data_IF_079646935083
#
_entry.id   IF_079646935083
#
_cell.length_a   1.000
_cell.length_b   1.000
_cell.length_c   1.000
_cell.angle_alpha   90.00
_cell.angle_beta   90.00
_cell.angle_gamma   90.00
#
_symmetry.space_group_name_H-M   'P 1'
#
loop_
_entity.id
_entity.type
_entity.pdbx_description
1 polymer ?
#
# COMPACT_ATOMS: atom_id res chain seq x y z
N UNK A 1 -12.12 15.42 15.17
CA UNK A 1 -11.86 15.05 16.35
C UNK A 1 -10.35 15.78 16.63
N UNK A 2 -9.78 16.18 17.85
CA UNK A 2 -8.17 16.38 17.75
C UNK A 2 -7.28 14.97 17.74
N UNK A 3 -6.03 15.42 16.62
CA UNK A 3 -5.35 13.80 17.32
C UNK A 3 -5.54 13.26 18.98
N UNK A 4 -5.46 11.83 18.33
CA UNK A 4 -5.36 10.92 19.34
C UNK A 4 -4.21 11.21 20.42
N UNK A 5 -4.25 10.82 21.56
CA UNK A 5 -3.03 11.41 22.74
C UNK A 5 -1.76 10.88 22.04
N UNK A 6 -1.57 9.54 21.27
CA UNK A 6 -0.45 8.79 20.86
C UNK A 6 -0.21 9.59 19.42
N UNK A 7 -0.84 9.74 18.54
CA UNK A 7 -0.77 10.22 17.65
C UNK A 7 0.44 11.24 17.72
N UNK A 8 -0.39 12.30 18.66
CA UNK A 8 0.30 14.03 18.82
C UNK A 8 1.66 13.66 20.23
N UNK A 9 1.74 12.51 21.38
CA UNK A 9 3.02 12.23 21.28
C UNK A 9 4.11 11.67 20.63
N UNK A 10 3.82 11.00 19.51
CA UNK A 10 4.77 10.68 17.78
C UNK A 10 5.22 12.11 17.72
N UNK A 11 3.95 12.89 17.26
CA UNK A 11 4.61 14.22 16.67
C UNK A 11 5.28 15.21 17.05
N UNK A 12 5.18 15.23 19.13
CA UNK A 12 5.93 15.97 19.57
C UNK A 12 7.02 15.65 20.26
N UNK A 13 6.86 14.05 19.84
CA UNK A 13 8.70 13.45 19.52
C UNK A 13 9.39 13.76 18.89
N UNK A 14 8.84 13.41 17.35
CA UNK A 14 9.74 14.09 16.09
C UNK A 14 9.70 15.16 15.74
N UNK A 15 9.27 16.50 16.42
CA UNK A 15 9.03 17.68 16.25
C UNK A 15 10.31 17.86 17.30
N UNK A 16 9.93 17.81 18.53
CA UNK A 16 11.18 18.14 19.62
C UNK A 16 12.34 17.59 19.11
N UNK A 17 12.49 16.30 18.88
CA UNK A 17 14.13 15.70 18.16
C UNK A 17 14.47 17.05 16.66
N UNK A 18 13.88 17.51 16.12
CA UNK A 18 14.37 18.32 15.23
C UNK A 18 14.42 16.93 14.16
N UNK A 19 13.54 15.72 14.24
CA UNK A 19 13.96 14.82 13.22
C UNK A 19 13.41 15.49 11.58
N UNK A 20 14.51 15.16 10.50
CA UNK A 20 14.59 16.15 9.64
C UNK A 20 13.51 15.63 8.04
N UNK A 21 12.38 16.07 7.74
CA UNK A 21 11.63 15.89 7.29
C UNK A 21 12.25 15.30 5.56
N UNK A 22 11.15 14.41 5.26
CA UNK A 22 11.85 13.83 3.51
C UNK A 22 12.51 14.88 2.57
N UNK A 23 11.85 15.72 2.47
CA UNK A 23 12.16 17.08 1.67
C UNK A 23 13.29 17.61 1.81
N UNK A 24 14.18 17.01 3.29
CA UNK A 24 15.27 17.74 4.05
C UNK A 24 15.80 16.78 3.48
N UNK A 25 15.81 15.63 3.18
CA UNK A 25 17.13 14.48 2.82
C UNK A 25 17.09 14.36 1.15
N UNK A 26 18.46 13.72 1.35
CA UNK A 26 18.78 12.78 0.11
C UNK A 26 17.43 11.60 0.08
N UNK A 27 17.58 11.31 -1.70
CA UNK A 27 16.59 9.52 -1.21
C UNK A 27 17.40 8.81 -1.08
N UNK A 28 18.76 9.02 -0.61
CA UNK A 28 19.49 7.28 0.02
C UNK A 28 18.96 7.55 2.15
N UNK A 29 19.00 9.07 2.48
CA UNK A 29 18.83 9.02 3.96
C UNK A 29 17.82 9.01 4.46
N UNK A 30 16.73 9.57 3.24
CA UNK A 30 15.22 9.34 2.92
C UNK A 30 15.00 7.96 3.22
N UNK A 31 15.38 7.01 2.33
CA UNK A 31 15.39 5.20 2.72
C UNK A 31 15.90 4.43 3.95
N UNK A 32 16.98 4.90 4.02
CA UNK A 32 17.62 4.57 5.58
C UNK A 32 16.86 5.19 6.78
N UNK A 33 16.40 6.56 6.70
CA UNK A 33 15.22 6.89 7.72
C UNK A 33 14.20 6.30 7.92
N UNK A 34 13.23 5.92 6.85
CA UNK A 34 12.11 5.03 6.88
C UNK A 34 12.62 3.59 7.15
N UNK A 35 13.32 3.00 6.55
CA UNK A 35 13.87 1.75 7.34
C UNK A 35 13.59 2.05 9.06
N UNK A 36 14.60 3.01 9.74
CA UNK A 36 14.62 3.06 10.68
C UNK A 36 13.39 3.34 12.07
N UNK A 37 12.95 4.06 11.31
CA UNK A 37 11.41 4.50 11.83
C UNK A 37 10.26 2.85 12.22
N UNK A 38 10.30 2.56 10.91
CA UNK A 38 9.30 0.78 10.84
C UNK A 38 10.52 -0.01 11.69
N UNK A 39 11.71 0.18 11.79
CA UNK A 39 12.52 -0.40 12.79
C UNK A 39 11.99 -0.51 14.36
N UNK A 40 12.47 0.81 14.46
CA UNK A 40 12.29 1.41 16.47
C UNK A 40 10.89 1.38 16.61
N UNK A 41 9.60 1.41 15.83
CA UNK A 41 8.11 1.67 15.98
C UNK A 41 7.51 0.95 15.53
N UNK A 42 7.75 -0.22 14.85
CA UNK A 42 6.75 -1.25 14.26
C UNK A 42 6.83 -2.68 15.39
N UNK A 43 5.47 -3.08 15.26
CA UNK A 43 5.37 -4.05 16.17
C UNK A 43 6.38 -5.49 16.33
N UNK A 44 6.75 -5.94 17.08
CA UNK A 44 7.70 -7.05 16.89
C UNK A 44 6.70 -8.25 15.69
N UNK A 45 7.97 -9.05 15.14
CA UNK A 45 7.79 -9.34 13.98
C UNK A 45 6.94 -11.12 14.45
N UNK A 46 5.70 -10.66 13.80
CA UNK A 46 5.08 -12.34 14.32
C UNK A 46 5.60 -13.40 13.72
N UNK A 47 5.78 -15.24 13.91
CA UNK A 47 6.17 -15.76 13.53
C UNK A 47 5.12 -16.29 12.36
N UNK A 48 5.77 -16.93 11.21
CA UNK A 48 4.65 -17.26 10.20
C UNK A 48 5.08 -18.29 10.04
N UNK A 49 4.47 -19.48 9.19
CA UNK A 49 4.96 -20.56 8.87
C UNK A 49 6.04 -20.86 8.14
N UNK A 50 6.35 -20.12 7.33
CA UNK A 50 7.66 -20.10 5.80
C UNK A 50 7.20 -17.98 5.06
N UNK A 51 8.83 -17.92 5.31
CA UNK A 51 9.09 -16.67 4.26
C UNK A 51 9.88 -17.37 2.98
N UNK A 52 9.60 -17.13 1.73
CA UNK A 52 10.14 -17.17 0.92
C UNK A 52 10.35 -16.05 -0.07
N UNK A 53 11.88 -15.46 -0.72
CA UNK A 53 11.98 -15.10 -1.55
C UNK A 53 11.69 -15.41 -2.88
N UNK A 54 11.47 -14.53 -3.29
CA UNK A 54 10.72 -15.13 -4.96
C UNK A 54 11.31 -14.20 -5.92
N UNK A 55 12.18 -14.59 -6.88
CA UNK A 55 12.85 -13.98 -8.12
C UNK A 55 11.66 -14.23 -9.31
N UNK A 56 10.99 -13.10 -9.72
CA UNK A 56 10.19 -13.36 -10.75
C UNK A 56 11.04 -12.95 -11.81
N UNK A 57 11.88 -13.81 -12.49
CA UNK A 57 12.34 -13.37 -14.28
C UNK A 57 11.42 -13.07 -15.17
N UNK A 58 11.87 -12.01 -16.16
CA UNK A 58 11.25 -10.83 -17.03
C UNK A 58 11.62 -11.54 -18.08
N UNK A 59 11.21 -11.42 -19.04
CA UNK A 59 11.08 -11.91 -20.89
C UNK A 59 12.55 -11.39 -20.90
N UNK A 60 13.43 -10.43 -20.77
CA UNK A 60 14.22 -9.28 -20.88
C UNK A 60 15.71 -9.61 -19.78
N UNK A 61 15.32 -11.37 -19.14
CA UNK A 61 16.33 -11.54 -17.98
C UNK A 61 16.38 -10.40 -16.73
N UNK A 62 15.67 -9.60 -17.21
CA UNK A 62 15.70 -8.70 -15.52
C UNK A 62 14.69 -9.65 -14.67
N UNK A 63 15.06 -9.20 -13.35
CA UNK A 63 14.09 -9.78 -12.03
C UNK A 63 13.53 -8.84 -11.16
N UNK A 64 12.27 -8.80 -10.91
CA UNK A 64 11.47 -8.51 -9.76
C UNK A 64 11.58 -9.41 -8.49
N UNK A 65 12.00 -8.49 -7.55
CA UNK A 65 11.77 -9.50 -6.71
C UNK A 65 10.51 -9.18 -5.64
N UNK A 66 10.41 -10.33 -4.70
CA UNK A 66 9.56 -10.84 -3.81
C UNK A 66 9.56 -11.57 -2.37
N UNK A 67 9.07 -11.15 -1.39
CA UNK A 67 8.28 -12.29 -0.31
C UNK A 67 7.25 -12.23 -0.22
N UNK A 68 7.53 -14.35 -0.34
CA UNK A 68 6.24 -14.53 0.00
C UNK A 68 6.00 -14.88 1.40
N UNK A 69 4.97 -14.55 2.40
CA UNK A 69 4.74 -15.12 3.38
C UNK A 69 3.56 -16.22 3.61
N UNK A 70 3.69 -17.40 4.00
CA UNK A 70 2.75 -18.31 4.46
C UNK A 70 2.61 -18.31 5.77
N UNK A 71 0.91 -18.16 6.08
CA UNK A 71 0.32 -17.93 7.27
C UNK A 71 1.11 -18.87 8.42
N UNK A 72 0.98 -19.16 9.46
CA UNK A 72 1.30 -20.03 10.52
C UNK A 72 0.44 -21.17 10.86
N UNK A 73 -0.73 -21.07 10.21
CA UNK A 73 -1.65 -22.40 10.20
C UNK A 73 -1.57 -23.08 9.42
N UNK A 74 -1.04 -22.86 8.89
CA UNK A 74 -0.82 -23.44 6.89
C UNK A 74 0.45 -24.42 6.53
N UNK A 75 0.02 -25.57 6.19
CA UNK A 75 0.80 -26.62 5.28
C UNK A 75 1.91 -26.20 4.28
N UNK A 76 2.64 -27.10 4.64
CA UNK A 76 3.29 -26.69 2.69
C UNK A 76 2.61 -26.89 1.50
N UNK A 77 1.78 -28.24 1.92
CA UNK A 77 0.79 -28.54 0.28
C UNK A 77 -0.60 -27.61 0.33
N UNK A 78 -0.83 -26.77 1.12
CA UNK A 78 -2.20 -26.14 1.45
C UNK A 78 -2.07 -24.95 0.09
N UNK A 79 -2.96 -25.63 -0.87
CA UNK A 79 -3.34 -23.96 -1.97
C UNK A 79 -4.13 -23.26 -1.02
N UNK A 80 -3.58 -21.60 -1.04
CA UNK A 80 -3.73 -20.84 -0.29
C UNK A 80 -4.48 -19.40 -1.20
N UNK A 81 -5.25 -19.15 -0.77
CA UNK A 81 -5.92 -17.77 -1.28
C UNK A 81 -4.41 -16.81 -1.27
N UNK A 82 -4.68 -15.82 -2.60
CA UNK A 82 -3.13 -15.05 -2.14
C UNK A 82 -3.30 -13.16 -2.21
N UNK A 83 -2.66 -12.56 -1.60
CA UNK A 83 -3.18 -11.46 -1.35
C UNK A 83 -1.52 -11.05 -1.88
N UNK A 84 -1.66 -10.23 -2.83
CA UNK A 84 -0.31 -9.31 -3.14
C UNK A 84 -0.32 -7.91 -2.77
N UNK A 85 0.82 -7.56 -2.26
CA UNK A 85 1.02 -6.57 -1.94
C UNK A 85 2.07 -5.44 -1.97
N UNK A 86 1.86 -4.40 -1.94
CA UNK A 86 2.68 -3.01 -2.91
C UNK A 86 2.39 -2.11 -1.52
N UNK A 87 3.99 -2.00 -1.24
CA UNK A 87 4.27 -1.14 -0.11
C UNK A 87 4.10 0.43 -0.53
N UNK A 88 3.94 0.96 0.75
CA UNK A 88 4.02 2.59 0.54
C UNK A 88 4.99 3.35 0.96
N UNK A 89 5.11 4.95 0.65
CA UNK A 89 6.51 5.43 0.84
C UNK A 89 6.69 6.34 -0.56
N UNK A 90 5.62 6.54 -1.02
CA UNK A 90 5.64 7.80 -2.35
C UNK A 90 6.45 7.29 -3.27
N UNK A 91 6.53 5.58 -3.70
CA UNK A 91 7.21 5.51 -4.71
C UNK A 91 8.82 5.78 -4.68
N UNK A 92 9.48 6.12 -3.74
CA UNK A 92 10.86 6.77 -3.28
C UNK A 92 11.45 5.76 -2.19
N UNK A 93 10.64 5.29 -1.42
CA UNK A 93 10.84 4.42 -0.14
C UNK A 93 10.10 3.51 0.35
N UNK A 94 10.51 2.54 1.46
CA UNK A 94 9.86 1.23 1.45
C UNK A 94 11.05 0.12 1.02
N UNK A 95 10.47 -0.87 1.38
CA UNK A 95 10.93 -1.77 0.61
C UNK A 95 10.29 -3.18 1.69
N UNK A 96 10.90 -4.20 1.22
CA UNK A 96 10.22 -5.41 2.26
C UNK A 96 10.70 -6.02 3.34
N UNK A 97 11.83 -5.02 3.93
CA UNK A 97 12.27 -5.08 5.44
C UNK A 97 11.32 -4.00 5.93
N UNK A 98 10.91 -3.18 5.26
CA UNK A 98 10.01 -2.21 6.49
C UNK A 98 8.63 -2.39 6.58
N UNK A 99 8.27 -3.53 5.34
CA UNK A 99 6.97 -3.71 5.45
C UNK A 99 6.84 -5.30 5.63
N UNK A 100 7.60 -5.86 6.08
CA UNK A 100 7.56 -7.51 6.83
C UNK A 100 6.71 -7.54 8.08
N UNK A 101 6.47 -6.64 9.29
CA UNK A 101 5.89 -7.49 10.11
C UNK A 101 4.15 -6.99 9.44
N UNK A 102 3.91 -5.91 9.17
CA UNK A 102 2.58 -6.08 8.46
C UNK A 102 2.24 -6.93 7.56
N UNK A 103 2.93 -7.62 6.28
CA UNK A 103 2.86 -8.56 5.64
C UNK A 103 3.04 -9.67 6.74
N UNK A 104 3.55 -10.07 7.64
CA UNK A 104 2.99 -11.45 8.91
C UNK A 104 1.97 -11.23 9.31
N UNK A 105 1.53 -10.13 10.15
CA UNK A 105 0.25 -9.79 10.30
C UNK A 105 -0.56 -9.94 9.58
N UNK A 106 -0.95 -9.79 8.57
CA UNK A 106 -1.71 -9.83 7.52
C UNK A 106 -1.95 -11.16 6.58
N UNK A 107 -0.79 -12.04 7.13
CA UNK A 107 -0.77 -13.42 6.31
C UNK A 107 -1.23 -14.37 7.24
N UNK A 108 -1.49 -13.98 8.68
CA UNK A 108 -1.57 -14.72 9.72
C UNK A 108 -2.96 -13.98 9.86
N UNK A 109 -3.40 -13.17 10.06
CA UNK A 109 -4.58 -12.78 10.24
C UNK A 109 -5.86 -12.66 9.45
N UNK A 110 -5.39 -12.86 7.97
CA UNK A 110 -6.36 -13.60 7.13
C UNK A 110 -6.15 -14.64 6.60
N UNK A 111 -5.41 -16.04 6.95
CA UNK A 111 -5.18 -17.02 6.43
C UNK A 111 -4.74 -17.15 4.72
N UNK A 112 -4.21 -15.90 4.13
CA UNK A 112 -4.09 -16.12 2.86
C UNK A 112 -2.31 -16.20 3.03
N UNK A 113 -1.65 -16.53 1.78
CA UNK A 113 -0.44 -16.46 1.40
C UNK A 113 -0.42 -14.93 0.98
N UNK A 114 0.68 -13.98 1.42
CA UNK A 114 1.19 -12.39 1.06
C UNK A 114 2.20 -12.64 0.26
N UNK A 115 2.29 -12.16 -1.00
CA UNK A 115 3.15 -11.76 -1.68
C UNK A 115 3.64 -10.06 -1.61
N UNK A 116 4.59 -9.91 -0.96
CA UNK A 116 5.01 -8.57 -0.76
C UNK A 116 5.72 -8.30 -2.02
N UNK A 117 5.29 -7.33 -3.16
CA UNK A 117 6.59 -6.68 -4.52
C UNK A 117 7.12 -6.09 -3.70
N UNK A 118 8.91 -6.39 -3.90
CA UNK A 118 9.67 -5.43 -4.53
C UNK A 118 10.02 -4.14 -5.69
N UNK A 119 8.63 -3.32 -6.09
CA UNK A 119 9.12 -2.75 -7.15
C UNK A 119 10.17 -1.32 -7.15
N UNK A 120 10.15 -1.73 -8.38
CA UNK A 120 11.06 -0.52 -8.41
C UNK A 120 10.80 0.84 -8.33
N UNK A 121 12.25 1.69 -7.58
CA UNK A 121 11.59 3.26 -6.89
C UNK A 121 12.61 4.33 -7.79
N UNK A 122 11.82 5.35 -7.73
CA UNK A 122 12.63 6.39 -8.15
C UNK A 122 13.54 7.12 -7.28
N UNK A 123 14.29 7.75 -7.65
CA UNK A 123 14.02 8.72 -8.81
C UNK A 123 14.85 7.55 -9.86
N UNK A 124 15.93 6.50 -9.57
CA UNK A 124 16.57 5.48 -10.46
C UNK A 124 15.57 5.04 -11.75
N UNK A 125 14.14 4.75 -11.02
CA UNK A 125 13.05 4.36 -11.65
C UNK A 125 12.18 5.25 -11.86
N UNK A 126 11.62 6.54 -12.25
CA UNK A 126 10.39 7.41 -12.46
C UNK A 126 9.37 6.47 -13.12
N UNK A 127 8.75 7.22 -12.90
CA UNK A 127 7.05 6.64 -13.66
C UNK A 127 7.28 6.41 -14.58
N UNK A 128 6.88 5.21 -15.23
CA UNK A 128 5.73 4.38 -14.96
C UNK A 128 6.69 3.03 -14.65
N UNK A 129 7.61 2.84 -14.07
CA UNK A 129 8.26 1.59 -13.85
C UNK A 129 7.43 0.75 -12.58
N UNK A 130 7.47 1.57 -11.60
CA UNK A 130 6.83 0.86 -10.66
C UNK A 130 5.27 0.47 -11.18
N UNK A 131 4.45 0.83 -11.72
CA UNK A 131 3.34 0.94 -12.31
C UNK A 131 3.52 -0.45 -13.48
N UNK A 132 4.41 -0.67 -14.01
CA UNK A 132 4.86 -2.30 -14.85
C UNK A 132 5.25 -3.07 -13.92
N UNK A 133 5.87 -2.98 -12.82
CA UNK A 133 6.23 -3.83 -11.37
C UNK A 133 4.89 -4.40 -11.26
N UNK A 134 4.13 -3.73 -10.85
CA UNK A 134 2.71 -3.90 -10.19
C UNK A 134 1.78 -4.81 -11.21
N UNK A 135 1.41 -4.27 -12.20
CA UNK A 135 0.84 -5.31 -13.38
C UNK A 135 1.64 -6.58 -13.44
N UNK A 136 2.96 -6.98 -14.03
CA UNK A 136 3.60 -7.94 -14.07
C UNK A 136 3.69 -8.83 -12.94
N UNK A 137 3.56 -8.22 -11.76
CA UNK A 137 3.84 -9.08 -10.37
C UNK A 137 2.06 -10.08 -10.20
N UNK A 138 0.99 -9.25 -10.95
CA UNK A 138 -0.40 -10.13 -10.73
C UNK A 138 -0.36 -10.91 -11.98
N UNK A 139 0.18 -10.63 -13.13
CA UNK A 139 0.02 -11.53 -14.52
C UNK A 139 0.79 -12.70 -13.94
N UNK A 140 2.00 -12.49 -13.20
CA UNK A 140 3.14 -13.74 -13.23
C UNK A 140 2.47 -14.25 -11.95
N UNK A 141 1.87 -13.76 -10.79
CA UNK A 141 1.76 -14.80 -9.37
C UNK A 141 0.66 -15.25 -10.40
N UNK A 142 -0.61 -15.21 -11.10
CA UNK A 142 -1.58 -16.04 -11.55
C UNK A 142 -0.86 -17.12 -12.55
N UNK A 143 0.11 -16.87 -12.85
CA UNK A 143 0.72 -17.91 -13.85
C UNK A 143 1.57 -18.63 -13.35
N UNK A 144 2.05 -18.31 -11.98
CA UNK A 144 3.17 -19.45 -11.71
C UNK A 144 2.35 -20.13 -10.25
N UNK A 145 0.89 -19.75 -10.22
CA UNK A 145 -0.30 -20.15 -8.96
C UNK A 145 0.04 -21.52 -8.36
N UNK A 146 0.14 -22.72 -9.80
CA UNK A 146 1.01 -23.92 -8.83
C UNK A 146 2.55 -23.88 -8.07
N UNK A 147 3.03 -23.06 -8.46
CA UNK A 147 4.83 -23.28 -7.98
C UNK A 147 4.89 -21.97 -6.87
N UNK A 148 3.63 -21.46 -6.66
CA UNK A 148 3.31 -20.89 -5.25
C UNK A 148 2.98 -20.91 -4.03
N UNK A 149 1.55 -22.22 -4.63
CA UNK A 149 0.76 -23.19 -3.80
C UNK A 149 0.16 -22.06 -3.46
N UNK A 150 -1.00 -21.43 -4.47
CA UNK A 150 -1.61 -20.43 -4.26
C UNK A 150 -2.88 -21.02 -5.15
N UNK A 151 -4.05 -20.44 -5.06
CA UNK A 151 -5.12 -20.32 -5.70
C UNK A 151 -5.16 -19.46 -7.14
N UNK A 152 -5.02 -19.33 -8.12
CA UNK A 152 -5.30 -18.83 -9.23
C UNK A 152 -6.79 -17.83 -9.16
N UNK A 153 -7.71 -18.81 -8.15
CA UNK A 153 -9.41 -18.17 -8.18
C UNK A 153 -9.48 -17.19 -7.59
N UNK A 154 -8.43 -16.92 -6.25
CA UNK A 154 -8.67 -16.31 -5.11
C UNK A 154 -7.31 -15.44 -4.87
N UNK A 155 -7.01 -14.62 -5.89
CA UNK A 155 -6.29 -13.12 -5.63
C UNK A 155 -6.82 -11.78 -5.45
N UNK A 156 -6.53 -11.24 -4.17
CA UNK A 156 -6.96 -9.93 -3.79
C UNK A 156 -5.32 -9.02 -3.75
N UNK A 157 -5.67 -7.63 -3.66
CA UNK A 157 -4.40 -6.80 -3.61
C UNK A 157 -4.73 -6.07 -2.80
N UNK A 158 -3.34 -5.38 -2.04
CA UNK A 158 -3.47 -4.38 -0.99
C UNK A 158 -2.12 -3.36 -1.29
N UNK A 159 -2.31 -2.51 -0.41
CA UNK A 159 -1.47 -1.31 -0.30
C UNK A 159 -1.90 -0.22 0.66
N UNK A 160 -0.59 0.24 1.07
CA UNK A 160 -0.89 1.49 1.47
C UNK A 160 -0.19 2.97 0.76
N UNK A 161 -1.11 4.11 0.81
CA UNK A 161 -0.56 5.34 0.28
C UNK A 161 -0.18 5.15 -1.36
N UNK A 162 1.14 4.82 -1.78
CA UNK A 162 1.88 4.82 -3.19
C UNK A 162 1.63 3.46 -2.91
N UNK A 163 1.33 2.67 -2.21
CA UNK A 163 0.90 0.73 -2.69
C UNK A 163 -0.34 0.88 -2.87
N UNK A 164 -1.73 1.41 -2.14
CA UNK A 164 -2.75 1.10 -2.54
C UNK A 164 -2.80 2.27 -3.68
N UNK A 165 -1.97 3.11 -4.37
CA UNK A 165 -2.45 3.54 -5.72
C UNK A 165 -1.86 2.31 -6.93
N UNK A 166 -0.76 1.75 -6.57
CA UNK A 166 -0.49 0.72 -7.34
C UNK A 166 -1.36 -0.53 -6.97
N UNK A 167 -1.92 -0.89 -5.96
CA UNK A 167 -2.97 -1.61 -6.24
C UNK A 167 -4.61 -1.57 -7.03
N UNK A 168 -5.21 0.15 -6.92
CA UNK A 168 -6.21 0.47 -7.67
C UNK A 168 -5.67 0.58 -9.55
N UNK A 169 -4.38 0.76 -9.61
CA UNK A 169 -4.03 1.22 -11.13
C UNK A 169 -3.61 -0.69 -11.80
N UNK A 170 -3.40 -1.27 -10.84
CA UNK A 170 -2.82 -2.50 -10.93
C UNK A 170 -4.09 -3.64 -11.48
N UNK A 171 -5.33 -3.59 -10.47
CA UNK A 171 -6.54 -3.73 -11.01
C UNK A 171 -6.81 -3.38 -11.77
N UNK A 172 -7.32 -2.27 -12.40
CA UNK A 172 -7.98 -1.50 -13.76
C UNK A 172 -7.00 -2.06 -14.76
N UNK A 173 -5.58 -2.19 -15.17
CA UNK A 173 -4.86 -2.44 -15.83
C UNK A 173 -5.08 -4.30 -16.04
N UNK A 174 -5.17 -5.10 -14.72
CA UNK A 174 -5.65 -6.29 -15.14
C UNK A 174 -6.76 -6.81 -15.72
N UNK A 175 -8.10 -6.10 -15.12
CA UNK A 175 -9.39 -5.94 -15.58
C UNK A 175 -9.32 -5.36 -17.35
N UNK A 176 -8.63 -4.26 -17.60
CA UNK A 176 -8.66 -3.95 -19.29
C UNK A 176 -7.95 -4.96 -20.22
N UNK A 177 -7.15 -5.58 -19.71
CA UNK A 177 -6.08 -7.08 -20.24
C UNK A 177 -7.04 -8.22 -20.19
N UNK A 178 -7.82 -8.14 -19.44
CA UNK A 178 -8.53 -9.48 -18.98
C UNK A 178 -7.86 -10.83 -18.66
N UNK A 179 -6.89 -10.20 -17.68
CA UNK A 179 -5.39 -10.92 -17.90
C UNK A 179 -5.47 -11.84 -16.47
N UNK A 180 -6.03 -11.55 -15.12
CA UNK A 180 -6.32 -11.91 -14.09
C UNK A 180 -7.81 -11.52 -13.41
N UNK A 181 -8.39 -12.55 -12.68
CA UNK A 181 -9.80 -11.36 -11.91
C UNK A 181 -9.17 -11.59 -10.36
N UNK A 182 -9.19 -10.10 -9.82
CA UNK A 182 -9.31 -9.57 -8.56
C UNK A 182 -10.41 -9.89 -7.95
N UNK A 183 -10.13 -10.39 -7.01
CA UNK A 183 -11.51 -11.04 -5.65
C UNK A 183 -12.11 -9.56 -4.64
N UNK A 184 -10.71 -9.11 -4.73
CA UNK A 184 -11.06 -8.00 -3.28
C UNK A 184 -9.72 -7.26 -3.28
N UNK A 185 -9.78 -5.84 -2.77
CA UNK A 185 -8.99 -5.13 -2.57
C UNK A 185 -9.14 -4.50 -1.31
N UNK A 186 -8.13 -4.17 -0.46
CA UNK A 186 -8.45 -3.31 0.62
C UNK A 186 -6.89 -2.32 -0.13
N UNK A 187 -7.11 -0.88 0.27
CA UNK A 187 -6.39 0.53 0.07
C UNK A 187 -6.61 0.96 2.09
N UNK A 188 -5.48 1.20 2.35
CA UNK A 188 -4.97 2.07 2.87
C UNK A 188 -4.44 3.96 2.59
N UNK A 189 -5.39 4.52 2.89
CA UNK A 189 -4.85 5.78 2.90
C UNK A 189 -4.51 5.72 0.95
N UNK A 190 -4.87 5.20 0.29
CA UNK A 190 -4.24 5.58 -1.08
C UNK A 190 -4.24 6.32 -1.56
N UNK A 191 -3.21 6.67 -2.37
CA UNK A 191 -2.65 7.98 -3.10
C UNK A 191 -3.72 7.88 -4.57
N UNK A 192 -4.53 8.75 -4.47
CA UNK A 192 -5.75 8.52 -5.87
C UNK A 192 -5.36 9.49 -6.63
N UNK A 193 -4.75 11.13 -6.38
CA UNK A 193 -4.77 11.76 -6.97
C UNK A 193 -3.38 12.88 -6.81
N UNK A 194 -2.79 12.95 -7.76
CA UNK A 194 -1.55 13.75 -7.31
C UNK A 194 -1.35 15.37 -7.37
N UNK A 195 -2.33 16.26 -8.37
CA UNK A 195 -2.57 17.53 -8.44
C UNK A 195 -3.90 17.55 -7.93
N UNK A 196 -3.78 17.14 -6.72
CA UNK A 196 -5.41 18.17 -5.52
C UNK A 196 -5.06 19.39 -4.09
N UNK A 197 -6.23 19.73 -5.07
CA UNK A 197 -6.18 21.35 -3.79
C UNK A 197 -7.43 21.18 -2.88
N UNK A 198 -7.95 19.63 -2.50
CA UNK A 198 -8.88 19.28 -1.66
C UNK A 198 -8.18 19.71 -0.23
N UNK A 199 -9.48 20.44 0.93
CA UNK A 199 -9.07 20.60 1.65
C UNK A 199 -8.06 20.09 2.87
N UNK A 200 -8.38 18.78 2.65
CA UNK A 200 -7.20 18.41 3.83
C UNK A 200 -5.44 18.25 3.14
N UNK A 201 -5.44 18.47 1.97
CA UNK A 201 -3.95 18.82 1.83
C UNK A 201 -3.55 20.16 2.22
N UNK A 202 -4.06 20.91 2.59
CA UNK A 202 -4.42 22.47 3.06
C UNK A 202 -4.29 22.09 5.03
N UNK A 203 -5.51 21.13 5.29
CA UNK A 203 -5.38 21.11 6.47
C UNK A 203 -4.15 20.56 7.11
N UNK A 204 -3.92 19.06 6.58
CA UNK A 204 -3.02 18.17 7.37
C UNK A 204 -1.56 18.51 6.47
N UNK A 205 -1.41 18.85 5.38
CA UNK A 205 -0.32 19.22 4.95
C UNK A 205 1.26 19.59 5.85
N UNK A 206 0.68 20.19 6.96
CA UNK A 206 1.78 20.43 7.97
C UNK A 206 1.80 20.68 9.11
N UNK A 207 2.56 19.49 9.81
CA UNK A 207 2.79 19.10 11.22
C UNK A 207 2.29 17.83 11.59
N UNK A 208 1.81 16.86 10.57
CA UNK A 208 1.18 16.13 10.39
C UNK A 208 1.89 14.61 9.98
N UNK A 209 3.12 14.80 9.96
CA UNK A 209 4.29 13.67 9.16
C UNK A 209 4.42 13.88 8.07
N UNK A 210 3.47 13.62 7.46
CA UNK A 210 3.74 13.84 5.79
C UNK A 210 3.22 15.37 5.45
N UNK A 211 4.05 15.72 5.54
CA UNK A 211 3.81 17.25 4.78
C UNK A 211 3.59 17.96 3.71
N UNK A 212 3.00 18.82 2.91
CA UNK A 212 2.97 18.80 1.53
C UNK A 212 4.33 18.90 0.59
N UNK A 213 5.11 19.67 1.34
CA UNK A 213 6.71 19.88 0.85
C UNK A 213 7.26 18.54 1.07
N UNK A 214 6.56 17.34 1.35
CA UNK A 214 7.22 16.20 1.46
C UNK A 214 6.54 15.01 0.20
N UNK A 215 5.78 15.54 0.21
CA UNK A 215 4.30 15.04 -1.02
C UNK A 215 5.27 15.86 -2.36
N UNK A 216 5.17 16.80 -2.23
CA UNK A 216 5.91 17.70 -4.00
C UNK A 216 7.49 17.03 -4.26
N UNK A 217 8.34 16.49 -2.88
CA UNK A 217 9.51 15.62 -2.76
C UNK A 217 9.34 14.64 -3.82
N UNK A 218 8.14 13.80 -2.65
CA UNK A 218 7.99 12.54 -3.96
C UNK A 218 7.73 12.27 -5.00
N UNK A 219 6.81 13.58 -5.62
CA UNK A 219 5.77 13.68 -6.73
C UNK A 219 7.05 13.94 -8.02
N UNK A 220 8.04 14.92 -7.22
CA UNK A 220 8.55 15.55 -8.34
C UNK A 220 10.11 14.44 -8.67
N UNK A 221 10.47 13.75 -7.63
CA UNK A 221 10.99 12.55 -8.13
C UNK A 221 10.36 10.96 -8.96
N UNK A 222 9.13 10.90 -8.46
CA UNK A 222 8.48 9.80 -9.71
C UNK A 222 7.97 9.89 -10.79
N UNK A 223 7.74 11.67 -10.84
CA UNK A 223 7.66 12.19 -11.94
C UNK A 223 7.75 13.36 -12.35
N UNK A 224 9.48 13.75 -12.97
CA UNK A 224 10.35 14.55 -13.32
C UNK A 224 10.01 15.17 -14.02
N UNK A 225 8.82 14.27 -15.52
CA UNK A 225 8.54 15.16 -16.73
C UNK A 225 7.51 16.39 -16.78
N UNK A 226 6.63 15.66 -15.37
CA UNK A 226 5.59 16.44 -14.76
C UNK A 226 4.16 15.78 -16.08
N UNK A 227 4.01 14.70 -15.68
CA UNK A 227 2.53 13.47 -15.53
C UNK A 227 1.61 13.26 -15.06
N UNK A 228 1.58 14.28 -14.02
CA UNK A 228 0.48 13.88 -12.31
C UNK A 228 -1.12 13.94 -13.61
N UNK A 229 -1.24 14.39 -14.70
CA UNK A 229 -2.85 13.80 -15.52
C UNK A 229 -2.44 12.40 -15.93
N UNK A 230 -1.77 11.88 -16.17
CA UNK A 230 -1.84 10.31 -16.67
C UNK A 230 -2.81 9.53 -15.55
N UNK A 231 -3.76 8.41 -15.80
CA UNK A 231 -4.50 8.18 -14.86
C UNK A 231 -3.53 6.95 -14.41
N UNK A 232 -2.56 6.37 -14.41
CA UNK A 232 -1.80 5.48 -13.99
C UNK A 232 -1.06 5.80 -12.85
N UNK A 233 -0.47 7.37 -12.88
CA UNK A 233 -0.10 7.84 -11.92
C UNK A 233 -1.28 8.63 -11.16
N UNK A 234 -2.39 9.35 -11.04
CA UNK A 234 -3.19 9.59 -10.72
C UNK A 234 -4.92 9.00 -10.92
N UNK A 235 -5.42 7.75 -10.51
CA UNK A 235 -6.16 6.80 -11.17
C UNK A 235 -7.74 7.81 -10.76
N UNK A 236 -7.83 8.96 -9.93
CA UNK A 236 -9.16 9.60 -10.29
C UNK A 236 -9.39 10.11 -11.73
N UNK A 237 -8.21 10.29 -12.33
CA UNK A 237 -8.43 10.68 -14.22
C UNK A 237 -8.90 9.23 -14.66
N UNK A 238 -8.44 8.19 -14.12
CA UNK A 238 -9.20 6.95 -15.15
C UNK A 238 -10.57 7.32 -15.94
N UNK A 239 -10.19 7.07 -17.17
CA UNK A 239 -11.81 6.95 -17.88
C UNK A 239 -12.92 6.39 -17.67
N UNK A 240 -12.63 5.19 -16.46
CA UNK A 240 -13.62 4.47 -15.58
C UNK A 240 -12.57 3.81 -14.80
N UNK A 241 -13.63 3.59 -13.46
CA UNK A 241 -13.45 3.08 -12.24
C UNK A 241 -14.17 1.53 -12.46
N UNK A 242 -14.96 1.10 -13.28
CA UNK A 242 -15.87 -0.41 -13.34
C UNK A 242 -14.66 -0.91 -13.66
N UNK A 243 -15.11 -2.11 -13.09
CA UNK A 243 -13.95 -3.45 -12.88
C UNK A 243 -13.07 -3.42 -12.20
N UNK A 244 -12.76 -2.39 -11.27
CA UNK A 244 -11.97 -2.69 -9.94
C UNK A 244 -12.75 -3.37 -8.85
N UNK A 245 -12.65 -4.66 -8.06
CA UNK A 245 -13.54 -5.23 -7.17
C UNK A 245 -13.45 -4.99 -6.39
N UNK A 246 -14.61 -5.63 -5.11
CA UNK A 246 -14.75 -4.94 -3.93
C UNK A 246 -13.75 -4.50 -3.20
N UNK A 247 -14.15 -3.34 -2.36
CA UNK A 247 -12.96 -2.46 -2.14
C UNK A 247 -13.01 -2.18 -0.44
N UNK A 248 -12.16 -2.62 0.54
CA UNK A 248 -11.82 -2.11 1.71
C UNK A 248 -11.29 -0.86 2.06
N UNK A 249 -11.73 0.38 1.92
CA UNK A 249 -11.02 1.70 2.21
C UNK A 249 -10.70 2.05 3.46
N UNK A 250 -9.76 2.21 4.17
CA UNK A 250 -8.57 3.09 5.21
C UNK A 250 -8.64 4.00 4.82
N UNK A 251 -8.80 4.72 5.72
CA UNK A 251 -8.46 6.16 5.48
C UNK A 251 -7.85 6.92 7.28
N UNK A 252 -7.07 7.44 7.43
CA UNK A 252 -6.44 7.74 8.56
C UNK A 252 -7.22 9.74 8.80
N UNK A 253 -7.70 10.15 9.42
CA UNK A 253 -8.55 11.29 9.81
C UNK A 253 -7.59 12.39 9.62
N UNK A 254 -6.45 12.60 10.10
CA UNK A 254 -5.42 13.28 10.24
C UNK A 254 -4.35 13.35 8.70
N UNK A 255 -4.95 13.26 7.64
CA UNK A 255 -4.12 12.80 6.58
C UNK A 255 -4.29 13.75 5.77
N UNK A 256 -3.28 14.42 4.55
CA UNK A 256 -3.79 15.72 3.45
C UNK A 256 -4.06 15.01 2.28
N UNK A 257 -4.34 13.23 3.16
CA UNK A 257 -5.26 12.55 1.17
C UNK A 257 -5.97 12.44 1.43
N UNK A 258 -6.57 12.59 2.89
CA UNK A 258 -7.76 11.77 3.38
C UNK A 258 -9.37 12.34 2.02
N UNK A 259 -8.97 13.91 1.76
CA UNK A 259 -10.29 14.25 0.79
C UNK A 259 -9.68 13.61 -0.52
N UNK A 260 -8.98 13.25 -0.90
CA UNK A 260 -8.54 12.72 -2.24
C UNK A 260 -9.10 11.18 -1.78
N UNK A 261 -9.04 10.49 -0.50
CA UNK A 261 -9.30 9.07 -0.56
C UNK A 261 -10.85 8.98 -0.82
N UNK A 262 -11.65 9.94 -0.24
CA UNK A 262 -13.30 10.39 0.00
C UNK A 262 -13.77 10.14 -1.47
N UNK A 263 -13.29 11.29 -2.42
CA UNK A 263 -13.83 11.85 -3.74
C UNK A 263 -13.50 10.22 -4.26
N UNK A 264 -12.56 9.54 -3.98
CA UNK A 264 -12.18 8.45 -4.85
C UNK A 264 -13.26 7.34 -4.35
N UNK A 265 -14.02 7.18 -3.28
CA UNK A 265 -14.45 6.21 -2.81
C UNK A 265 -15.87 6.79 -3.24
N UNK A 266 -16.42 8.01 -3.12
CA UNK A 266 -17.54 8.48 -3.65
C UNK A 266 -17.78 8.35 -5.25
N UNK A 267 -16.25 8.57 -5.94
CA UNK A 267 -16.69 7.82 -7.31
C UNK A 267 -16.55 6.56 -7.74
N UNK A 268 -16.37 5.60 -7.28
CA UNK A 268 -16.43 4.55 -7.19
C UNK A 268 -18.11 3.61 -7.12
N UNK A 269 -18.49 4.54 -6.02
CA UNK A 269 -20.00 4.23 -5.67
C UNK A 269 -20.75 5.09 -6.79
N UNK A 270 -20.39 5.93 -7.60
CA UNK A 270 -21.43 6.58 -8.27
C UNK A 270 -21.05 5.91 -9.71
N UNK A 271 -19.81 4.75 -9.70
CA UNK A 271 -19.93 4.21 -11.33
C UNK A 271 -20.23 2.83 -10.77
N UNK A 272 -20.49 2.49 -9.52
CA UNK A 272 -21.37 0.91 -9.52
C UNK A 272 -20.36 0.03 -8.79
N UNK A 273 -19.07 0.65 -8.08
CA UNK A 273 -18.61 -0.75 -7.64
C UNK A 273 -18.89 -0.13 -6.25
N UNK A 274 -18.27 -1.57 -5.49
CA UNK A 274 -18.66 -1.71 -3.87
C UNK A 274 -17.08 -1.83 -3.37
N UNK A 275 -17.63 -0.67 -2.20
CA UNK A 275 -16.68 0.14 -1.46
C UNK A 275 -16.96 0.15 -0.20
N UNK A 276 -16.44 -0.83 1.02
CA UNK A 276 -16.67 -0.33 2.33
C UNK A 276 -15.42 0.69 2.73
N UNK A 277 -15.64 1.65 3.72
CA UNK A 277 -15.26 2.66 4.16
C UNK A 277 -14.59 2.51 5.83
N UNK A 278 -13.62 2.32 5.73
CA UNK A 278 -13.48 3.06 7.59
C UNK A 278 -12.45 4.08 7.60
N UNK A 279 -13.15 5.09 8.40
CA UNK A 279 -11.95 6.11 9.28
C UNK A 279 -11.32 5.62 10.17
N UNK A 280 -10.26 6.14 10.07
CA UNK A 280 -9.68 5.94 11.86
C UNK A 280 -9.25 7.08 12.35
N UNK A 281 -10.08 7.68 13.47
CA UNK A 281 -10.31 8.75 14.08
C UNK A 281 -8.61 9.09 14.93
N UNK A 282 -8.59 10.31 14.74
CA UNK A 282 -7.24 10.96 15.17
C UNK A 282 -5.46 10.28 15.01
N UNK A 283 -5.36 9.50 13.62
CA UNK A 283 -4.44 9.24 13.08
C UNK A 283 -3.91 10.16 12.24
N UNK A 284 -2.86 9.73 11.81
CA UNK A 284 -1.72 10.09 10.64
C UNK A 284 -1.75 9.31 9.79
N UNK A 285 -1.10 9.94 8.77
CA UNK A 285 -0.56 9.29 7.21
C UNK A 285 0.52 8.17 7.79
N UNK A 286 0.62 7.02 7.83
CA UNK A 286 1.49 5.90 7.80
C UNK A 286 1.40 5.25 9.10
N UNK A 287 0.17 5.32 9.97
CA UNK A 287 -0.19 4.63 11.04
C UNK A 287 -0.20 3.61 10.81
N UNK A 288 -0.23 2.25 9.83
CA UNK A 288 -0.40 1.39 9.86
C UNK A 288 0.51 0.44 10.25
N UNK A 289 2.09 0.88 9.95
CA UNK A 289 3.18 0.10 10.28
C UNK A 289 3.83 0.65 11.60
N UNK A 290 3.05 1.72 12.09
CA UNK A 290 3.55 2.24 13.47
C UNK A 290 2.80 2.01 14.40
N UNK A 291 2.60 0.47 14.43
CA UNK A 291 1.78 0.10 16.01
C UNK A 291 2.43 -0.25 17.33
N UNK A 292 3.83 0.29 17.42
CA UNK A 292 4.14 0.93 19.02
C UNK A 292 3.03 2.06 19.33
N UNK A 293 3.17 2.84 17.97
CA UNK A 293 2.57 4.39 18.69
C UNK A 293 0.94 4.10 18.17
N UNK A 294 0.24 3.21 17.39
CA UNK A 294 -1.09 3.81 16.84
C UNK A 294 -1.87 2.34 17.24
N UNK A 295 -2.17 1.99 18.50
CA UNK A 295 -3.17 0.81 18.88
C UNK A 295 -4.44 0.24 17.34
N UNK A 296 -4.44 1.66 17.10
CA UNK A 296 -5.61 1.64 15.89
C UNK A 296 -5.20 1.20 14.60
N UNK A 297 -3.55 0.60 14.45
CA UNK A 297 -2.98 -0.06 13.41
C UNK A 297 -3.79 -1.55 13.34
N UNK A 298 -3.32 -2.06 14.36
CA UNK A 298 -4.02 -3.33 15.38
C UNK A 298 -5.59 -3.52 14.21
N UNK A 299 -6.01 -2.83 15.37
CA UNK A 299 -7.58 -2.72 14.99
C UNK A 299 -8.13 -2.78 13.58
N UNK A 300 -7.09 -1.87 12.87
CA UNK A 300 -7.19 -1.50 11.25
C UNK A 300 -6.85 -2.81 9.97
N UNK A 301 -6.04 -3.40 10.91
CA UNK A 301 -5.12 -4.68 10.22
C UNK A 301 -6.30 -5.69 10.62
N UNK A 302 -7.09 -5.62 11.42
CA UNK A 302 -8.00 -6.96 11.91
C UNK A 302 -9.12 -6.70 11.20
N UNK A 303 -9.59 -5.62 10.71
CA UNK A 303 -10.43 -5.31 10.19
C UNK A 303 -10.37 -5.75 8.35
N UNK A 304 -9.00 -5.48 8.00
CA UNK A 304 -8.17 -5.41 6.60
C UNK A 304 -8.62 -7.53 6.54
N UNK A 305 -7.74 -8.13 7.53
CA UNK A 305 -7.90 -9.60 7.43
C UNK A 305 -8.69 -9.97 7.61
N UNK A 306 -10.06 -9.69 8.62
CA UNK A 306 -11.41 -10.01 8.70
C UNK A 306 -12.33 -9.87 7.06
N UNK A 307 -11.95 -8.80 6.13
CA UNK A 307 -12.46 -8.22 4.69
C UNK A 307 -11.88 -9.33 3.74
N UNK A 308 -10.52 -9.50 3.90
CA UNK A 308 -9.94 -10.47 3.04
C UNK A 308 -10.16 -11.87 3.66
N UNK A 309 -10.32 -12.60 4.13
CA UNK A 309 -11.16 -14.10 5.00
C UNK A 309 -12.39 -14.37 3.88
N UNK A 310 -13.16 -12.83 4.50
CA UNK A 310 -14.52 -12.96 3.96
C UNK A 310 -14.75 -13.23 1.85
N UNK A 311 -13.46 -12.29 1.75
CA UNK A 311 -13.68 -11.93 0.50
C UNK A 311 -13.06 -13.42 -0.27
N UNK A 312 -12.35 -13.96 -0.19
CA UNK A 312 -11.59 -14.91 -0.44
C UNK A 312 -11.47 -16.57 0.03
N UNK A 313 -12.55 -16.66 0.83
CA UNK A 313 -13.38 -18.37 1.34
C UNK A 313 -14.42 -18.24 0.73
N UNK A 314 -14.82 -19.13 0.03
CA UNK A 314 -15.99 -19.52 -0.48
C UNK A 314 -16.99 -19.45 0.70
#
# INVERSE_FOLDING_TARGET
MPLSSQAKALLDMVYRVGAPRFHELSVDQARHSFRKLQWAFGLPSPAVAATVEVAMTRVDGSTLNARLYRPLESSRDDELPLLIYFHGGGWCVGDLESYDVLCRQLANGSGCAVLSIDYRLAPENPFPAAVEDAIFSIEWAAEQAQRLGIDRGCIALGGDSAGGNLSIVGALLAHERASVAIRFMFLVYPSTEIASDRPSRQLFGQGYLLDGESLEWFYGHYLPAGNDEDWRASPMRAPSLAGLPPILLVTAECDPLADDCMAFAERVRAEGGEIEHVAVDGVVHGFITLGQFFPEATHAVDRITAGLRRAVRP
#
